data_IF_037973055503
#
_entry.id   IF_037973055503
#
_cell.length_a   1.000
_cell.length_b   1.000
_cell.length_c   1.000
_cell.angle_alpha   90.00
_cell.angle_beta   90.00
_cell.angle_gamma   90.00
#
_symmetry.space_group_name_H-M   'P 1'
#
loop_
_entity.id
_entity.type
_entity.pdbx_description
1 polymer ?
#
# COMPACT_ATOMS: atom_id res chain seq x y z
N UNK A 1 42.53 24.84 -21.09
CA UNK A 1 41.57 24.09 -20.99
C UNK A 1 41.01 23.71 -19.80
N UNK A 2 39.50 23.89 -19.81
CA UNK A 2 39.38 24.03 -18.71
C UNK A 2 38.83 22.01 -18.53
N UNK A 3 39.03 21.68 -17.28
CA UNK A 3 38.96 20.00 -17.09
C UNK A 3 37.47 20.23 -16.59
N UNK A 4 36.80 19.24 -17.69
CA UNK A 4 35.17 19.24 -17.36
C UNK A 4 35.04 18.49 -16.21
N UNK A 5 34.90 18.51 -15.04
CA UNK A 5 34.46 16.98 -14.25
C UNK A 5 33.14 16.81 -14.67
N UNK A 6 33.59 15.35 -14.95
CA UNK A 6 31.39 15.08 -15.06
C UNK A 6 30.59 14.86 -14.04
N UNK A 7 29.49 15.05 -14.11
CA UNK A 7 28.69 15.43 -12.83
C UNK A 7 28.82 14.06 -12.14
N UNK A 8 28.64 14.17 -10.77
CA UNK A 8 28.60 13.17 -10.03
C UNK A 8 27.36 12.95 -9.63
N UNK A 9 27.05 11.86 -9.00
CA UNK A 9 25.86 11.60 -8.87
C UNK A 9 25.62 11.87 -7.01
N UNK A 10 25.22 13.08 -6.34
CA UNK A 10 24.65 13.08 -4.90
C UNK A 10 23.73 12.02 -4.56
N UNK A 11 23.87 11.04 -4.71
CA UNK A 11 22.99 9.76 -3.94
C UNK A 11 22.03 10.38 -2.45
N UNK A 12 22.58 11.26 -1.71
CA UNK A 12 21.81 11.68 -0.37
C UNK A 12 20.99 12.95 -1.05
N UNK A 13 21.17 13.51 -1.83
CA UNK A 13 20.40 14.77 -2.98
C UNK A 13 19.65 13.69 -3.24
N UNK A 14 19.45 12.52 -4.04
CA UNK A 14 18.66 11.98 -4.41
C UNK A 14 17.32 11.41 -3.16
N UNK A 15 17.83 10.94 -2.44
CA UNK A 15 17.31 10.26 -1.22
C UNK A 15 16.47 11.02 -0.33
N UNK A 16 16.84 12.31 -0.17
CA UNK A 16 16.57 13.38 0.13
C UNK A 16 15.11 13.77 -0.28
N UNK A 17 15.38 14.18 -1.49
CA UNK A 17 14.54 14.14 -2.65
C UNK A 17 13.42 13.23 -2.39
N UNK A 18 13.54 11.44 -2.72
CA UNK A 18 12.01 10.72 -2.11
C UNK A 18 11.57 10.95 -0.94
N UNK A 19 12.31 10.83 0.03
CA UNK A 19 11.88 11.45 1.30
C UNK A 19 11.17 12.67 1.48
N UNK A 20 11.34 13.79 0.96
CA UNK A 20 10.70 14.74 0.82
C UNK A 20 9.21 14.69 -0.12
N UNK A 21 9.41 14.15 -0.97
CA UNK A 21 7.77 13.16 -2.17
C UNK A 21 6.96 12.60 -1.11
N UNK A 22 7.72 11.43 -0.49
CA UNK A 22 7.06 10.40 0.74
C UNK A 22 6.39 11.57 1.70
N UNK A 23 7.05 12.66 2.61
CA UNK A 23 6.70 13.23 3.39
C UNK A 23 5.40 13.96 2.62
N UNK A 24 5.51 14.79 1.72
CA UNK A 24 4.37 15.36 1.26
C UNK A 24 3.02 14.85 0.81
N UNK A 25 2.85 12.97 0.59
CA UNK A 25 2.38 11.94 0.85
C UNK A 25 2.11 11.53 2.41
N UNK A 26 2.22 12.15 3.26
CA UNK A 26 2.24 12.12 4.41
C UNK A 26 2.67 10.61 4.99
N UNK A 27 3.27 9.88 4.51
CA UNK A 27 4.76 8.49 4.72
C UNK A 27 5.55 9.41 5.61
N UNK A 28 5.64 8.41 6.89
CA UNK A 28 6.58 8.49 7.79
C UNK A 28 7.65 8.07 7.41
N UNK A 29 8.99 8.69 7.32
CA UNK A 29 10.01 8.37 6.94
C UNK A 29 11.32 8.40 8.24
N UNK A 30 11.02 8.53 9.37
CA UNK A 30 11.99 8.59 10.19
C UNK A 30 12.93 7.23 10.41
N UNK A 31 12.45 5.89 9.81
CA UNK A 31 13.27 4.96 9.62
C UNK A 31 14.21 4.55 8.66
N UNK A 32 13.52 5.62 7.45
CA UNK A 32 14.30 5.33 6.59
C UNK A 32 15.72 5.89 6.73
N UNK A 33 16.65 5.16 6.02
CA UNK A 33 17.98 4.81 6.52
C UNK A 33 19.02 5.32 4.66
N UNK A 34 19.98 5.68 4.60
CA UNK A 34 20.10 6.39 3.15
C UNK A 34 21.15 4.84 3.08
N UNK A 35 21.87 4.04 3.86
CA UNK A 35 23.28 3.12 3.41
C UNK A 35 22.62 2.21 2.65
N UNK A 36 21.15 1.95 2.93
CA UNK A 36 20.15 1.28 2.44
C UNK A 36 20.00 1.15 0.78
N UNK A 37 19.33 2.46 0.65
CA UNK A 37 19.15 3.04 -0.29
C UNK A 37 20.44 3.48 -1.84
N UNK A 38 21.71 3.72 -0.77
CA UNK A 38 22.89 4.07 -1.54
C UNK A 38 22.99 2.42 -2.06
N UNK A 39 23.22 1.44 -1.86
CA UNK A 39 22.99 0.02 -2.88
C UNK A 39 22.40 0.21 -4.20
N UNK A 40 21.65 0.98 -4.08
CA UNK A 40 20.45 0.47 -5.57
C UNK A 40 20.98 1.47 -6.87
N UNK A 41 22.11 2.84 -6.19
CA UNK A 41 22.01 3.89 -7.17
C UNK A 41 23.74 3.12 -7.81
N UNK A 42 24.06 3.74 -9.16
CA UNK A 42 25.61 3.64 -8.95
C UNK A 42 26.28 4.20 -7.97
N UNK A 43 27.24 3.57 -8.26
CA UNK A 43 28.20 4.03 -7.78
C UNK A 43 29.49 5.62 -7.81
N UNK A 44 30.73 5.88 -7.27
CA UNK A 44 30.79 7.41 -8.11
C UNK A 44 31.98 6.67 -8.80
N UNK A 45 32.09 5.76 -9.55
CA UNK A 45 32.50 5.42 -10.78
C UNK A 45 31.46 4.92 -11.67
N UNK A 46 30.23 5.23 -11.70
CA UNK A 46 29.40 5.27 -12.85
C UNK A 46 29.69 6.00 -14.07
N UNK A 47 29.62 5.03 -15.47
CA UNK A 47 30.31 5.94 -16.52
C UNK A 47 29.00 6.88 -17.35
N UNK A 48 29.37 7.63 -18.26
CA UNK A 48 28.66 8.85 -18.79
C UNK A 48 27.25 7.99 -19.56
N UNK A 49 27.36 6.79 -19.73
CA UNK A 49 25.94 6.10 -20.19
C UNK A 49 25.25 5.59 -18.97
N UNK A 50 25.98 5.31 -18.13
CA UNK A 50 25.19 4.76 -17.11
C UNK A 50 24.29 6.13 -16.39
N UNK A 51 25.10 7.54 -16.19
CA UNK A 51 24.51 8.58 -15.61
C UNK A 51 23.46 8.80 -16.28
N UNK A 52 23.71 8.87 -18.00
CA UNK A 52 22.76 9.54 -18.42
C UNK A 52 21.20 8.30 -18.85
N UNK A 53 21.73 6.99 -18.53
CA UNK A 53 20.32 6.29 -17.77
C UNK A 53 19.50 6.87 -17.00
N UNK A 54 20.65 6.43 -15.89
CA UNK A 54 19.84 7.09 -14.14
C UNK A 54 19.36 8.74 -14.48
N UNK A 55 19.80 9.63 -14.92
CA UNK A 55 19.17 10.92 -15.49
C UNK A 55 17.29 10.72 -16.28
N UNK A 56 17.50 9.84 -17.16
CA UNK A 56 16.20 9.28 -17.74
C UNK A 56 15.82 8.56 -16.67
N UNK A 57 16.35 7.76 -15.90
CA UNK A 57 15.05 6.75 -15.13
C UNK A 57 14.54 7.66 -14.30
N UNK A 58 14.93 8.67 -13.67
CA UNK A 58 14.96 9.59 -12.85
C UNK A 58 13.62 10.59 -13.20
N UNK A 59 13.42 10.89 -14.55
CA UNK A 59 12.51 11.81 -15.12
C UNK A 59 11.41 11.26 -15.55
N UNK A 60 12.03 9.89 -16.47
CA UNK A 60 10.79 9.39 -17.50
C UNK A 60 10.86 8.17 -16.86
N UNK A 61 10.90 7.11 -15.97
CA UNK A 61 11.03 5.82 -15.80
C UNK A 61 10.23 5.15 -16.91
N UNK A 62 9.70 5.40 -17.47
CA UNK A 62 8.94 4.16 -18.22
C UNK A 62 9.95 4.12 -19.69
N UNK A 63 10.59 5.16 -20.38
CA UNK A 63 11.37 5.40 -21.16
C UNK A 63 12.76 4.50 -21.00
N UNK A 64 13.11 4.15 -20.22
CA UNK A 64 14.27 2.76 -19.69
C UNK A 64 13.67 1.54 -19.79
N UNK A 65 14.68 1.08 -20.64
CA UNK A 65 14.37 -0.27 -21.26
C UNK A 65 14.91 -1.10 -19.43
N UNK A 66 14.32 -2.61 -19.56
CA UNK A 66 14.93 -3.43 -18.69
C UNK A 66 16.68 -3.89 -18.14
N UNK A 67 17.11 -3.79 -20.11
CA UNK A 67 18.87 -3.70 -20.36
C UNK A 67 19.67 -2.27 -19.89
N UNK A 68 18.88 -1.33 -20.10
CA UNK A 68 19.54 0.22 -19.62
C UNK A 68 18.99 -0.05 -18.29
N UNK A 69 18.03 0.16 -17.69
CA UNK A 69 17.94 0.02 -15.89
C UNK A 69 19.22 -1.57 -15.35
N UNK A 70 19.32 -2.75 -15.95
CA UNK A 70 20.60 -3.51 -15.53
C UNK A 70 21.85 -2.76 -15.66
N UNK A 71 22.11 -1.37 -16.58
CA UNK A 71 23.48 -0.96 -16.49
C UNK A 71 23.52 -0.06 -14.88
N UNK A 72 22.15 0.50 -14.22
CA UNK A 72 22.09 0.97 -13.14
C UNK A 72 22.08 0.39 -12.33
N UNK A 73 20.99 -0.70 -12.30
CA UNK A 73 20.62 -1.42 -11.16
C UNK A 73 20.99 -2.92 -10.86
N UNK A 74 21.16 -4.19 -10.22
CA UNK A 74 20.93 -4.85 -10.69
C UNK A 74 20.23 -5.61 -10.34
N UNK A 75 19.88 -6.52 -12.01
CA UNK A 75 18.83 -7.40 -12.36
C UNK A 75 18.81 -8.48 -12.06
N UNK A 76 17.94 -9.15 -11.36
CA UNK A 76 18.25 -10.70 -11.15
C UNK A 76 17.00 -11.31 -12.42
N UNK A 77 17.16 -12.03 -13.71
CA UNK A 77 15.80 -13.28 -13.45
C UNK A 77 15.11 -14.06 -12.78
N UNK A 78 13.91 -14.15 -12.54
CA UNK A 78 13.29 -14.89 -11.71
C UNK A 78 13.77 -16.35 -11.87
N UNK A 79 13.85 -16.86 -13.31
CA UNK A 79 14.08 -18.01 -13.90
C UNK A 79 15.97 -18.59 -13.76
N UNK A 80 16.60 -17.25 -13.60
CA UNK A 80 18.53 -17.51 -12.89
C UNK A 80 18.69 -17.60 -11.39
N UNK A 81 17.49 -17.36 -10.94
CA UNK A 81 17.91 -18.34 -9.60
C UNK A 81 18.80 -19.69 -9.84
N UNK A 82 19.91 -19.71 -9.62
CA UNK A 82 20.46 -21.02 -9.46
C UNK A 82 20.06 -21.90 -8.55
N UNK A 83 20.22 -22.96 -7.98
CA UNK A 83 20.11 -23.78 -6.93
C UNK A 83 20.87 -22.67 -5.98
N UNK A 84 20.37 -21.93 -5.61
CA UNK A 84 21.34 -21.12 -4.31
C UNK A 84 21.41 -22.10 -3.47
N UNK A 85 22.48 -22.44 -3.03
CA UNK A 85 23.05 -23.51 -2.28
C UNK A 85 22.52 -23.70 -1.27
N UNK A 86 21.40 -25.23 -1.19
CA UNK A 86 20.64 -25.19 0.04
C UNK A 86 21.11 -24.79 1.32
N UNK A 87 21.96 -24.11 1.69
CA UNK A 87 22.06 -23.52 3.04
C UNK A 87 20.84 -23.07 3.69
N UNK A 88 20.00 -24.19 4.00
CA UNK A 88 18.57 -23.80 4.43
C UNK A 88 18.11 -23.02 5.72
N UNK A 89 18.53 -21.83 5.91
CA UNK A 89 18.39 -20.82 6.74
C UNK A 89 18.04 -19.50 6.59
N UNK A 90 18.85 -18.97 6.06
CA UNK A 90 18.15 -17.23 5.47
C UNK A 90 16.83 -17.30 4.92
N UNK A 91 15.76 -16.72 5.85
CA UNK A 91 14.58 -16.32 5.19
C UNK A 91 14.83 -14.90 4.51
N UNK A 92 14.79 -15.07 3.62
CA UNK A 92 15.04 -13.49 2.64
C UNK A 92 13.71 -12.80 2.42
N UNK A 93 13.98 -11.19 3.30
CA UNK A 93 13.35 -10.24 2.24
C UNK A 93 13.41 -10.05 1.29
N UNK A 94 12.46 -10.53 0.12
CA UNK A 94 12.86 -10.04 -1.34
C UNK A 94 11.96 -8.83 -2.24
N UNK A 95 12.77 -8.66 -2.81
CA UNK A 95 12.11 -7.07 -3.76
C UNK A 95 11.96 -7.63 -5.07
N UNK A 96 11.25 -7.72 -5.47
CA UNK A 96 10.98 -7.84 -7.45
C UNK A 96 10.37 -6.75 -8.15
N UNK A 97 10.35 -6.74 -9.32
CA UNK A 97 9.81 -5.91 -10.72
C UNK A 97 9.29 -6.81 -11.94
N UNK A 98 8.40 -6.79 -12.10
CA UNK A 98 7.69 -6.94 -12.95
C UNK A 98 7.31 -5.65 -14.04
N UNK A 99 7.68 -6.22 -15.55
CA UNK A 99 7.63 -5.36 -16.29
C UNK A 99 7.17 -5.99 -17.84
N UNK A 100 6.31 -4.93 -18.75
CA UNK A 100 5.65 -5.20 -19.46
C UNK A 100 6.44 -4.32 -20.48
N UNK A 101 6.98 -4.62 -21.49
CA UNK A 101 7.88 -3.48 -22.80
C UNK A 101 6.22 -3.80 -24.31
N UNK A 102 6.08 -2.09 -24.38
CA UNK A 102 5.28 -1.68 -25.46
C UNK A 102 5.51 -1.48 -26.38
N UNK A 103 4.93 -0.80 -27.41
CA UNK A 103 4.55 0.76 -28.42
C UNK A 103 3.84 1.62 -27.37
N UNK A 104 4.43 2.73 -27.76
CA UNK A 104 3.66 3.45 -27.47
C UNK A 104 1.97 4.04 -27.88
N UNK A 105 2.25 3.73 -29.21
CA UNK A 105 0.30 3.19 -29.47
C UNK A 105 -0.24 2.31 -28.75
N UNK A 106 0.51 1.26 -28.28
CA UNK A 106 0.08 0.10 -27.79
C UNK A 106 -0.61 0.45 -26.11
N UNK A 107 0.33 1.66 -25.48
CA UNK A 107 -0.04 2.10 -24.27
C UNK A 107 -0.98 3.53 -24.16
N UNK A 108 -1.07 3.57 -25.36
CA UNK A 108 -2.27 5.01 -25.77
C UNK A 108 -3.08 3.94 -25.54
N UNK A 109 -4.20 3.19 -26.26
CA UNK A 109 -4.80 2.12 -26.70
C UNK A 109 -5.31 1.21 -24.87
N UNK A 110 -4.28 0.85 -24.59
CA UNK A 110 -4.45 0.67 -23.04
C UNK A 110 -5.38 1.80 -22.14
N UNK A 111 -4.57 2.83 -22.06
CA UNK A 111 -4.96 3.69 -21.46
C UNK A 111 -6.26 4.46 -21.84
N UNK A 112 -6.42 4.41 -23.10
CA UNK A 112 -7.83 5.06 -23.72
C UNK A 112 -8.81 4.02 -23.14
N UNK A 113 -8.69 2.85 -23.35
CA UNK A 113 -9.69 1.75 -23.56
C UNK A 113 -9.87 1.49 -21.76
N UNK A 114 -8.97 1.77 -21.04
CA UNK A 114 -9.56 1.73 -19.06
C UNK A 114 -10.50 2.46 -18.76
N UNK A 115 -9.72 3.82 -19.20
CA UNK A 115 -11.08 5.36 -18.74
C UNK A 115 -12.09 5.04 -19.62
N UNK A 116 -12.50 4.71 -20.57
CA UNK A 116 -13.79 4.15 -21.63
C UNK A 116 -14.53 3.29 -20.74
N UNK A 117 -14.17 2.29 -20.05
CA UNK A 117 -14.30 1.26 -18.84
C UNK A 117 -15.07 2.43 -17.81
N UNK A 118 -14.67 3.52 -17.54
CA UNK A 118 -14.85 4.37 -16.57
C UNK A 118 -13.87 4.08 -15.46
N UNK A 119 -12.88 3.68 -15.81
CA UNK A 119 -11.60 3.68 -14.86
C UNK A 119 -11.09 5.38 -14.71
N UNK A 120 -11.07 5.84 -13.61
CA UNK A 120 -10.35 7.28 -12.94
C UNK A 120 -8.98 6.84 -12.41
N UNK A 121 -8.34 6.05 -12.65
CA UNK A 121 -6.80 6.10 -12.51
C UNK A 121 -5.76 7.40 -12.70
N UNK A 122 -5.22 8.23 -12.06
CA UNK A 122 -4.78 9.12 -12.53
C UNK A 122 -2.92 8.96 -13.23
N UNK A 123 -2.76 7.93 -13.19
CA UNK A 123 -1.46 6.82 -13.60
C UNK A 123 -2.11 6.96 -15.33
N UNK A 124 -3.12 7.23 -15.79
CA UNK A 124 -3.77 6.60 -17.43
C UNK A 124 -3.54 8.15 -18.03
N UNK A 125 -3.16 9.19 -17.37
CA UNK A 125 -3.11 10.45 -17.84
C UNK A 125 -1.77 10.58 -18.06
N UNK A 126 -0.89 10.38 -17.09
CA UNK A 126 0.43 10.13 -16.99
C UNK A 126 0.95 9.56 -18.73
N UNK A 127 0.26 8.14 -18.55
CA UNK A 127 0.67 6.94 -19.68
C UNK A 127 -0.14 7.40 -20.95
N UNK A 128 -0.61 8.56 -21.01
CA UNK A 128 -1.30 8.96 -22.57
C UNK A 128 -0.16 10.06 -22.79
N UNK A 129 0.47 10.99 -21.61
CA UNK A 129 1.51 11.87 -22.35
C UNK A 129 2.78 10.70 -22.32
N UNK A 130 2.74 10.11 -21.75
CA UNK A 130 4.01 9.36 -21.77
C UNK A 130 4.37 8.99 -23.77
N UNK A 131 3.03 7.92 -23.85
CA UNK A 131 3.04 7.89 -25.08
C UNK A 131 3.24 8.31 -25.86
N UNK A 132 3.19 9.94 -25.80
CA UNK A 132 3.17 10.84 -27.11
C UNK A 132 4.29 10.94 -27.11
N UNK A 133 5.01 11.26 -25.94
CA UNK A 133 6.58 11.77 -25.94
C UNK A 133 7.40 10.85 -26.24
N UNK A 134 7.12 9.37 -25.98
CA UNK A 134 7.81 8.07 -26.31
C UNK A 134 8.52 8.20 -27.96
N UNK A 135 7.83 8.84 -28.28
CA UNK A 135 7.79 8.59 -30.28
C UNK A 135 7.66 7.53 -30.63
N UNK A 136 8.68 6.93 -31.13
CA UNK A 136 8.79 5.84 -31.69
C UNK A 136 9.95 4.48 -30.59
N UNK A 137 10.49 5.71 -29.45
CA UNK A 137 10.82 4.69 -28.75
C UNK A 137 9.69 3.30 -27.71
N UNK A 138 9.85 2.33 -27.39
CA UNK A 138 9.32 1.11 -26.39
C UNK A 138 8.88 2.07 -25.23
N UNK A 139 8.30 1.53 -24.94
CA UNK A 139 7.96 2.07 -23.70
C UNK A 139 7.95 0.88 -22.07
N UNK A 140 8.25 1.10 -21.32
CA UNK A 140 8.30 -0.26 -20.29
C UNK A 140 7.27 -0.23 -19.03
N UNK A 141 6.36 -0.24 -18.69
CA UNK A 141 5.31 -0.25 -17.85
C UNK A 141 5.75 -1.26 -16.62
N UNK A 142 5.52 -1.00 -15.19
CA UNK A 142 6.31 -1.97 -14.26
C UNK A 142 5.24 -1.56 -13.09
N UNK A 143 5.36 -2.93 -12.06
CA UNK A 143 5.02 -3.18 -10.98
C UNK A 143 6.14 -3.55 -10.00
N UNK A 144 6.00 -3.04 -8.66
CA UNK A 144 7.39 -3.22 -8.03
C UNK A 144 6.86 -4.03 -6.24
N UNK A 145 6.62 -5.23 -6.01
CA UNK A 145 6.49 -5.76 -5.11
C UNK A 145 7.81 -6.45 -4.09
N UNK A 146 7.32 -6.64 -3.08
CA UNK A 146 7.99 -7.42 -2.19
C UNK A 146 7.18 -9.27 -1.77
N UNK A 147 8.56 -9.80 -1.38
CA UNK A 147 7.92 -11.16 -0.89
C UNK A 147 9.02 -11.39 0.32
N UNK A 148 8.69 -12.74 1.27
CA UNK A 148 9.77 -13.04 2.41
C UNK A 148 9.83 -14.70 1.90
N UNK A 149 10.17 -14.50 0.79
CA UNK A 149 11.15 -15.66 0.20
C UNK A 149 11.35 -15.75 -1.34
N UNK A 150 12.77 -15.08 -1.45
CA UNK A 150 13.03 -14.80 -2.63
C UNK A 150 13.06 -16.42 -3.85
N UNK A 151 12.40 -17.56 -3.52
CA UNK A 151 11.61 -18.66 -3.81
C UNK A 151 10.47 -18.67 -4.76
N UNK A 152 9.95 -17.51 -3.79
CA UNK A 152 8.05 -17.49 -4.44
C UNK A 152 7.73 -16.40 -5.52
N UNK A 153 8.65 -15.78 -5.83
CA UNK A 153 8.59 -14.64 -6.67
C UNK A 153 7.94 -14.94 -7.64
N UNK A 154 8.09 -15.91 -8.13
CA UNK A 154 7.11 -16.47 -9.53
C UNK A 154 5.42 -17.26 -8.86
N UNK A 155 5.42 -17.54 -7.63
CA UNK A 155 4.79 -18.22 -7.19
C UNK A 155 3.27 -16.82 -6.86
N UNK A 156 4.02 -16.09 -6.41
CA UNK A 156 3.76 -14.56 -5.68
C UNK A 156 2.82 -13.64 -7.32
N UNK A 157 3.32 -13.96 -8.43
CA UNK A 157 3.16 -13.67 -9.54
C UNK A 157 2.11 -14.07 -10.25
N UNK A 158 2.17 -15.58 -10.42
CA UNK A 158 0.67 -16.01 -10.69
C UNK A 158 -0.68 -16.18 -9.39
N UNK A 159 0.14 -16.09 -8.21
CA UNK A 159 -1.16 -15.14 -6.99
C UNK A 159 -1.69 -13.77 -7.18
N UNK A 160 -0.79 -13.17 -7.73
CA UNK A 160 -1.32 -11.47 -7.97
C UNK A 160 -2.14 -11.58 -9.17
N UNK A 161 -1.90 -12.36 -10.44
CA UNK A 161 -2.39 -12.53 -11.47
C UNK A 161 -3.71 -13.08 -11.19
N UNK A 162 -3.92 -13.93 -10.69
CA UNK A 162 -5.26 -14.75 -10.50
C UNK A 162 -6.50 -14.28 -9.16
N UNK A 163 -5.36 -13.27 -8.33
CA UNK A 163 -6.16 -12.69 -6.81
C UNK A 163 -6.15 -11.29 -6.95
N UNK A 164 -6.05 -10.51 -8.28
CA UNK A 164 -6.34 -8.94 -7.82
C UNK A 164 -7.31 -8.84 -8.55
N UNK A 165 -8.10 -7.87 -7.71
CA UNK A 165 -9.50 -7.36 -7.94
C UNK A 165 -9.60 -6.39 -9.52
N UNK A 166 -10.21 -7.04 -10.88
CA UNK A 166 -10.36 -6.38 -11.84
C UNK A 166 -10.36 -5.23 -11.51
N UNK A 167 -10.95 -4.32 -10.22
CA UNK A 167 -11.04 -2.84 -9.98
C UNK A 167 -10.03 -2.36 -9.61
N UNK A 168 -9.06 -2.88 -9.58
CA UNK A 168 -7.22 -2.56 -9.21
C UNK A 168 -6.77 -2.29 -10.16
N UNK A 169 -5.87 -0.97 -10.36
CA UNK A 169 -5.04 -0.26 -11.77
C UNK A 169 -4.32 -2.10 -12.50
N UNK A 170 -3.38 -2.82 -11.64
CA UNK A 170 -2.86 -4.34 -12.20
C UNK A 170 -3.84 -4.91 -12.81
N UNK A 171 -5.15 -5.14 -11.69
CA UNK A 171 -6.21 -6.14 -12.73
C UNK A 171 -6.84 -5.54 -13.75
N UNK A 172 -6.98 -4.12 -13.60
CA UNK A 172 -7.55 -4.04 -15.01
C UNK A 172 -6.70 -3.43 -15.93
N UNK A 173 -5.48 -3.55 -16.21
CA UNK A 173 -4.51 -3.55 -16.71
C UNK A 173 -4.21 -4.93 -17.66
N UNK A 174 -4.00 -6.22 -16.15
CA UNK A 174 -3.69 -7.50 -16.70
C UNK A 174 -4.44 -7.76 -17.55
N UNK A 175 -5.86 -7.78 -17.54
CA UNK A 175 -7.53 -8.14 -17.99
C UNK A 175 -7.49 -7.20 -19.41
N UNK A 176 -7.61 -6.01 -19.78
CA UNK A 176 -6.55 -5.23 -21.08
C UNK A 176 -5.80 -5.97 -22.21
N UNK A 177 -4.56 -6.59 -21.17
CA UNK A 177 -3.38 -7.07 -21.61
C UNK A 177 -3.94 -8.36 -22.17
N UNK A 178 -4.23 -9.14 -21.14
CA UNK A 178 -5.37 -10.30 -21.78
C UNK A 178 -6.23 -10.53 -22.98
N UNK A 179 -6.95 -9.91 -23.07
CA UNK A 179 -7.68 -9.32 -24.33
C UNK A 179 -7.32 -8.74 -25.00
N UNK A 180 -6.98 -7.57 -25.04
CA UNK A 180 -6.58 -7.03 -26.45
C UNK A 180 -4.76 -7.44 -26.99
N UNK A 181 -4.14 -7.96 -26.28
CA UNK A 181 -2.41 -7.65 -26.47
C UNK A 181 -1.97 -9.03 -25.37
N UNK A 182 -2.53 -10.18 -26.06
CA UNK A 182 -1.44 -11.58 -25.15
C UNK A 182 -0.35 -11.55 -25.07
N UNK A 183 0.17 -11.36 -26.46
CA UNK A 183 1.66 -11.43 -26.80
C UNK A 183 2.52 -10.55 -25.27
N UNK A 184 1.80 -9.40 -25.27
CA UNK A 184 2.66 -8.83 -24.09
C UNK A 184 2.37 -9.46 -22.70
N UNK A 185 0.82 -9.32 -22.48
CA UNK A 185 0.73 -10.61 -21.29
C UNK A 185 1.33 -11.73 -20.98
N UNK A 186 1.33 -12.23 -22.00
CA UNK A 186 2.87 -13.47 -21.93
C UNK A 186 4.53 -13.14 -21.82
N UNK A 187 4.54 -11.96 -22.21
CA UNK A 187 5.78 -11.78 -22.22
C UNK A 187 6.60 -11.01 -21.10
N UNK A 188 5.49 -10.96 -19.88
CA UNK A 188 5.95 -10.18 -18.92
C UNK A 188 7.21 -10.28 -18.21
N UNK A 189 8.18 -9.73 -17.57
CA UNK A 189 9.73 -10.25 -16.94
C UNK A 189 9.36 -9.73 -15.95
N UNK A 190 10.12 -11.16 -15.18
CA UNK A 190 10.58 -10.40 -13.72
C UNK A 190 11.88 -10.52 -13.47
N UNK A 191 11.85 -9.75 -12.06
CA UNK A 191 13.21 -9.39 -11.87
C UNK A 191 13.55 -9.41 -10.73
N UNK A 192 14.35 -9.80 -9.57
CA UNK A 192 15.18 -9.58 -8.22
C UNK A 192 15.41 -8.85 -8.49
N UNK A 193 15.19 -7.77 -7.13
CA UNK A 193 16.21 -6.86 -6.78
C UNK A 193 16.84 -7.27 -5.44
N UNK A 194 18.36 -8.04 -5.83
CA UNK A 194 19.18 -8.68 -4.90
C UNK A 194 19.75 -7.77 -4.23
N UNK A 195 20.69 -6.22 -4.27
CA UNK A 195 21.20 -5.36 -3.49
C UNK A 195 20.26 -4.58 -2.43
N UNK A 196 18.93 -4.85 -2.32
CA UNK A 196 17.85 -4.21 -1.24
C UNK A 196 16.87 -5.22 -0.95
N UNK A 197 17.23 -6.52 -1.19
CA UNK A 197 17.13 -7.74 -0.49
C UNK A 197 17.73 -7.98 1.03
N UNK A 198 16.87 -8.40 1.95
CA UNK A 198 17.70 -8.23 3.52
C UNK A 198 17.22 -9.71 4.46
N UNK A 199 17.93 -9.90 5.20
CA UNK A 199 17.94 -11.08 5.89
C UNK A 199 16.65 -10.93 6.65
N UNK A 200 15.72 -11.54 7.27
CA UNK A 200 14.81 -11.65 8.29
C UNK A 200 15.25 -12.28 9.28
N UNK A 201 15.76 -10.91 10.35
CA UNK A 201 16.20 -11.10 11.52
C UNK A 201 14.70 -11.67 12.22
N UNK A 202 15.46 -12.98 13.57
CA UNK A 202 14.35 -13.55 14.44
C UNK A 202 12.90 -13.94 13.76
N UNK A 203 11.89 -14.30 14.40
CA UNK A 203 10.87 -14.43 13.62
C UNK A 203 10.22 -14.01 12.48
N UNK A 204 9.74 -14.61 11.70
CA UNK A 204 9.62 -13.85 9.96
C UNK A 204 8.27 -13.03 10.22
N UNK A 205 7.69 -12.98 11.42
CA UNK A 205 6.54 -11.87 11.79
C UNK A 205 6.81 -10.46 12.74
N UNK A 206 8.10 -10.49 13.16
CA UNK A 206 8.60 -9.60 13.49
C UNK A 206 8.42 -8.28 12.89
N UNK A 207 7.78 -7.56 13.60
CA UNK A 207 7.22 -6.29 13.46
C UNK A 207 8.48 -5.31 12.44
N UNK A 208 9.39 -5.15 12.87
CA UNK A 208 10.77 -4.49 12.56
C UNK A 208 11.11 -5.21 11.34
N UNK A 209 11.06 -6.20 10.63
CA UNK A 209 10.94 -6.89 9.25
C UNK A 209 10.19 -6.18 8.48
N UNK A 210 9.02 -6.23 9.06
CA UNK A 210 7.88 -5.67 8.12
C UNK A 210 7.88 -4.42 7.98
N UNK A 211 8.28 -3.47 8.38
CA UNK A 211 8.25 -2.18 8.89
C UNK A 211 9.45 -1.76 8.20
N UNK A 212 10.64 -2.48 8.00
CA UNK A 212 12.35 -2.14 7.11
C UNK A 212 11.50 -2.72 5.58
N UNK A 213 10.47 -3.61 5.14
CA UNK A 213 9.79 -4.20 3.96
C UNK A 213 9.28 -3.03 3.04
N UNK A 214 8.94 -2.29 4.00
CA UNK A 214 7.45 -1.41 3.66
C UNK A 214 8.11 -0.07 3.72
N UNK A 215 8.87 0.16 4.41
CA UNK A 215 10.06 1.67 3.69
C UNK A 215 10.76 1.45 2.40
N UNK A 216 11.10 0.07 2.48
CA UNK A 216 12.29 -0.47 0.96
C UNK A 216 10.80 -0.20 0.06
N UNK A 217 10.04 -0.31 0.15
CA UNK A 217 9.20 -0.81 -1.10
C UNK A 217 8.38 0.41 -1.48
N UNK A 218 8.14 1.24 -0.31
CA UNK A 218 7.85 2.66 -0.48
C UNK A 218 8.72 3.38 -1.39
N UNK A 219 10.05 3.38 -0.72
CA UNK A 219 10.95 4.79 -1.70
C UNK A 219 11.27 3.55 -3.02
N UNK A 220 11.22 2.28 -3.20
CA UNK A 220 11.59 1.93 -4.60
C UNK A 220 10.37 2.25 -5.60
N UNK A 221 8.67 2.33 -5.06
CA UNK A 221 7.53 3.11 -5.72
C UNK A 221 7.99 4.51 -5.98
N UNK A 222 8.28 5.32 -5.33
CA UNK A 222 8.85 6.60 -5.48
C UNK A 222 9.79 6.87 -6.08
N UNK A 223 11.17 5.72 -6.25
CA UNK A 223 12.51 5.85 -6.88
C UNK A 223 11.85 5.40 -8.61
N UNK A 224 11.23 4.73 -8.63
CA UNK A 224 10.62 4.22 -9.79
C UNK A 224 9.59 5.21 -10.87
N UNK A 225 9.12 6.13 -10.06
CA UNK A 225 7.68 7.02 -9.97
C UNK A 225 6.62 6.39 -9.79
N UNK A 226 5.98 7.33 -8.92
CA UNK A 226 4.36 6.14 -8.62
C UNK A 226 3.28 6.41 -9.68
N UNK A 227 3.40 7.92 -10.55
CA UNK A 227 2.21 7.50 -11.54
C UNK A 227 2.88 6.65 -12.62
N UNK A 228 4.02 6.18 -12.67
CA UNK A 228 4.52 5.42 -13.77
C UNK A 228 4.12 3.66 -13.64
N UNK A 229 3.92 3.40 -12.42
CA UNK A 229 3.87 2.34 -11.78
C UNK A 229 2.67 1.38 -11.68
N UNK A 230 2.21 0.41 -11.72
CA UNK A 230 0.67 -0.07 -11.72
C UNK A 230 0.40 -0.15 -9.82
N UNK A 231 1.41 0.19 -9.05
CA UNK A 231 1.30 0.50 -7.81
C UNK A 231 0.20 1.59 -7.41
N UNK A 232 -0.85 1.30 -6.70
CA UNK A 232 -1.76 2.20 -6.66
C UNK A 232 -1.62 2.86 -5.25
N UNK A 233 -0.83 2.07 -4.20
CA UNK A 233 -0.20 2.11 -2.88
C UNK A 233 0.97 2.53 -3.13
N UNK A 234 1.07 3.65 -2.18
CA UNK A 234 2.76 4.13 -2.25
C UNK A 234 3.63 3.01 -1.40
N UNK A 235 3.39 2.44 -1.20
CA UNK A 235 4.55 0.68 -0.97
C UNK A 235 3.56 0.06 0.63
N UNK A 236 3.89 -1.13 0.98
CA UNK A 236 3.67 -1.19 2.51
C UNK A 236 2.73 -2.18 2.51
N UNK A 237 2.90 -3.49 3.23
CA UNK A 237 2.24 -3.82 4.07
C UNK A 237 1.32 -2.79 5.13
N UNK A 238 1.45 -2.04 5.81
CA UNK A 238 1.20 -0.77 6.89
C UNK A 238 1.50 0.29 6.28
N UNK A 239 0.24 0.68 5.86
CA UNK A 239 0.39 2.90 5.82
C UNK A 239 0.67 3.01 6.49
N UNK A 240 1.58 3.92 6.99
CA UNK A 240 2.43 4.67 7.76
C UNK A 240 2.09 6.20 7.77
N UNK A 241 0.90 6.45 7.72
CA UNK A 241 0.35 7.71 7.63
C UNK A 241 1.01 8.97 9.05
N UNK A 242 1.55 10.13 8.49
CA UNK A 242 2.21 11.06 9.50
C UNK A 242 0.89 11.83 9.25
N UNK A 243 0.37 12.43 10.02
CA UNK A 243 -0.37 13.38 10.31
C UNK A 243 0.52 14.73 9.94
N UNK A 244 -0.08 15.90 9.66
CA UNK A 244 0.50 17.32 9.37
C UNK A 244 1.15 18.23 10.82
N UNK A 245 2.48 18.16 11.14
CA UNK A 245 2.33 18.90 12.48
C UNK A 245 1.43 20.13 12.64
N UNK A 246 0.80 20.65 11.68
CA UNK A 246 0.06 21.48 12.13
C UNK A 246 -1.56 21.49 12.40
N UNK A 247 -1.84 19.58 12.15
CA UNK A 247 -2.94 19.06 12.59
C UNK A 247 -2.71 18.47 14.17
N UNK A 248 -1.63 17.96 14.38
CA UNK A 248 -0.67 17.47 15.40
C UNK A 248 -1.12 18.86 16.45
N UNK A 249 -0.45 19.66 16.37
CA UNK A 249 -0.50 21.07 17.36
C UNK A 249 -1.94 21.15 17.27
N UNK A 250 -2.78 21.87 16.63
CA UNK A 250 -4.31 21.71 16.65
C UNK A 250 -4.70 21.04 17.92
N UNK A 251 -4.79 19.54 17.56
CA UNK A 251 -5.34 18.70 18.34
C UNK A 251 -4.91 19.18 20.00
N UNK A 252 -3.60 18.78 20.15
CA UNK A 252 -2.87 19.32 21.20
C UNK A 252 -3.62 20.19 22.06
N UNK A 253 -3.62 21.69 21.39
CA UNK A 253 -4.03 22.62 22.35
C UNK A 253 -5.92 22.48 22.61
N UNK A 254 -6.56 21.20 22.21
CA UNK A 254 -7.66 21.11 22.43
C UNK A 254 -8.06 20.38 23.53
N UNK A 255 -6.82 20.15 24.48
CA UNK A 255 -6.47 19.50 25.33
C UNK A 255 -7.85 18.88 25.59
N UNK A 256 -8.20 17.77 25.29
CA UNK A 256 -9.07 16.63 24.76
C UNK A 256 -8.77 15.22 26.01
N UNK A 257 -9.82 14.68 26.50
CA UNK A 257 -9.77 13.49 27.50
C UNK A 257 -10.51 12.65 26.74
N UNK A 258 -11.01 12.54 26.03
CA UNK A 258 -12.29 11.63 24.87
C UNK A 258 -12.04 10.63 24.89
N UNK A 259 -10.55 9.78 24.80
CA UNK A 259 -10.40 8.14 25.10
C UNK A 259 -10.69 8.45 26.38
N UNK A 260 -10.40 8.49 27.34
CA UNK A 260 -10.07 8.56 28.62
C UNK A 260 -11.23 8.73 28.88
N UNK A 261 -12.35 9.37 28.67
CA UNK A 261 -13.91 9.61 29.33
C UNK A 261 -14.61 8.57 28.18
N UNK A 262 -14.78 8.38 27.07
CA UNK A 262 -15.61 7.06 26.56
C UNK A 262 -15.20 5.92 26.42
N UNK A 263 -13.74 5.72 27.34
CA UNK A 263 -13.53 4.35 28.10
C UNK A 263 -13.78 4.11 29.59
N UNK A 264 -14.07 5.21 30.18
CA UNK A 264 -14.13 4.84 31.83
C UNK A 264 -15.03 5.13 32.27
N UNK A 265 -16.38 6.23 31.32
CA UNK A 265 -17.85 6.25 31.71
C UNK A 265 -19.03 6.06 30.53
N UNK A 266 -18.31 5.37 29.11
CA UNK A 266 -18.83 5.27 28.46
C UNK A 266 -19.30 3.95 28.32
N UNK A 267 -20.87 3.80 27.91
CA UNK A 267 -21.60 2.26 27.40
C UNK A 267 -22.21 1.92 26.39
N UNK A 268 -22.38 0.93 26.22
CA UNK A 268 -23.13 0.34 25.14
C UNK A 268 -24.51 0.94 24.56
N UNK A 269 -24.68 1.12 23.42
CA UNK A 269 -26.38 1.25 23.60
C UNK A 269 -27.25 -0.02 23.75
N UNK A 270 -28.46 0.36 24.84
CA UNK A 270 -28.78 -0.66 25.07
C UNK A 270 -29.85 -1.99 24.42
N UNK A 271 -29.47 -2.68 24.74
CA UNK A 271 -30.13 -3.71 23.68
C UNK A 271 -31.14 -4.47 23.49
N UNK A 272 -32.05 -3.78 24.78
CA UNK A 272 -33.52 -3.71 23.96
C UNK A 272 -33.89 -2.39 22.67
N UNK A 273 -33.30 -1.76 22.60
CA UNK A 273 -33.15 -0.43 21.81
C UNK A 273 -32.70 -1.05 20.45
N UNK A 274 -31.78 -1.67 20.68
CA UNK A 274 -30.53 -2.30 19.46
C UNK A 274 -30.93 -2.85 18.82
N UNK A 275 -31.85 -4.53 19.62
CA UNK A 275 -32.59 -5.59 19.09
C UNK A 275 -33.73 -4.84 17.88
N UNK A 276 -34.51 -3.92 18.13
CA UNK A 276 -35.60 -2.81 18.21
C UNK A 276 -34.94 -2.57 16.70
N UNK A 277 -34.27 -2.09 16.26
CA UNK A 277 -33.30 -1.33 15.35
C UNK A 277 -33.30 -2.54 14.03
N UNK A 278 -32.01 -3.67 15.23
CA UNK A 278 -31.79 -4.39 13.95
C UNK A 278 -32.68 -4.75 13.26
N UNK A 279 -34.26 -5.30 13.96
CA UNK A 279 -35.43 -6.11 13.60
C UNK A 279 -36.27 -4.87 12.17
N UNK A 280 -35.42 -3.85 12.38
CA UNK A 280 -36.40 -2.68 11.66
C UNK A 280 -35.57 -2.78 10.28
N UNK A 281 -34.03 -2.62 10.48
CA UNK A 281 -33.18 -3.01 9.50
C UNK A 281 -33.73 -4.02 8.73
N UNK A 282 -33.83 -5.65 9.13
CA UNK A 282 -33.76 -6.88 8.25
C UNK A 282 -35.37 -6.17 8.22
N UNK A 283 -36.22 -5.98 8.51
CA UNK A 283 -37.13 -5.72 7.33
C UNK A 283 -37.05 -5.22 6.57
N UNK A 284 -36.38 -3.65 6.01
CA UNK A 284 -36.06 -3.21 4.81
C UNK A 284 -35.41 -3.86 3.60
N UNK A 285 -34.60 -4.22 4.60
CA UNK A 285 -33.54 -5.82 3.53
C UNK A 285 -34.16 -6.79 2.93
N UNK A 286 -34.79 -7.22 3.48
CA UNK A 286 -36.24 -8.57 2.87
C UNK A 286 -36.83 -7.92 1.91
N UNK A 287 -37.43 -6.81 2.00
CA UNK A 287 -37.87 -6.24 0.66
C UNK A 287 -37.25 -5.37 -0.59
N UNK A 288 -35.53 -5.58 -0.22
CA UNK A 288 -34.46 -4.87 -1.08
C UNK A 288 -33.82 -5.64 -1.79
N UNK A 289 -33.26 -6.90 -1.22
CA UNK A 289 -32.34 -7.86 -1.78
C UNK A 289 -32.87 -9.06 -2.86
N UNK A 290 -33.19 -8.89 -3.94
CA UNK A 290 -32.22 -10.49 -5.04
C UNK A 290 -30.66 -10.12 -5.20
N UNK A 291 -29.63 -10.95 -3.98
CA UNK A 291 -28.58 -10.69 -4.30
C UNK A 291 -28.11 -11.77 -3.69
N UNK A 292 -26.71 -12.35 -4.68
CA UNK A 292 -26.46 -13.43 -4.97
C UNK A 292 -24.98 -13.86 -4.09
N UNK A 293 -24.71 -13.05 -2.52
CA UNK A 293 -23.75 -13.46 -1.43
C UNK A 293 -24.10 -14.07 -0.44
N UNK A 294 -23.68 -15.06 -0.39
CA UNK A 294 -24.09 -15.65 1.19
C UNK A 294 -23.00 -15.27 2.44
N UNK A 295 -23.21 -14.34 3.36
CA UNK A 295 -22.72 -13.82 4.05
C UNK A 295 -22.91 -14.73 4.99
N UNK A 296 -21.90 -15.33 5.84
CA UNK A 296 -21.82 -16.43 6.71
C UNK A 296 -22.38 -15.76 8.04
N UNK A 297 -23.52 -16.57 9.08
CA UNK A 297 -24.01 -16.40 10.35
C UNK A 297 -22.90 -15.12 10.93
N UNK A 298 -21.93 -16.11 11.12
CA UNK A 298 -20.88 -15.02 11.92
C UNK A 298 -20.37 -14.30 11.35
N UNK A 299 -20.40 -13.89 10.27
CA UNK A 299 -19.77 -12.81 9.61
C UNK A 299 -21.26 -11.32 10.09
N UNK A 300 -22.48 -11.89 9.57
CA UNK A 300 -23.82 -11.54 10.03
C UNK A 300 -23.83 -11.17 11.44
N UNK A 301 -23.07 -11.80 12.29
CA UNK A 301 -23.21 -11.34 13.84
C UNK A 301 -22.07 -10.31 13.92
N UNK A 302 -20.49 -10.56 13.64
CA UNK A 302 -19.66 -9.40 13.69
C UNK A 302 -20.45 -8.15 13.15
N UNK A 303 -20.60 -7.89 12.18
CA UNK A 303 -21.30 -6.75 11.21
C UNK A 303 -22.52 -6.30 12.09
N UNK A 304 -23.35 -6.58 12.68
CA UNK A 304 -23.93 -6.28 13.97
C UNK A 304 -23.44 -5.64 14.96
N UNK A 305 -22.69 -6.90 15.79
CA UNK A 305 -21.93 -6.24 16.79
C UNK A 305 -21.15 -4.94 16.67
N UNK A 306 -20.30 -5.16 15.64
CA UNK A 306 -19.67 -3.73 15.48
C UNK A 306 -19.93 -2.81 15.16
N UNK A 307 -21.24 -2.69 14.55
CA UNK A 307 -22.48 -1.42 14.13
C UNK A 307 -22.80 -1.00 15.47
N UNK A 308 -22.82 -1.51 16.61
CA UNK A 308 -24.03 -0.96 17.74
C UNK A 308 -23.13 0.05 18.32
N UNK A 309 -23.83 0.70 18.53
CA UNK A 309 -23.13 2.24 19.10
C UNK A 309 -22.58 2.38 20.67
N UNK A 310 -21.52 3.36 20.85
CA UNK A 310 -20.84 3.02 22.33
C UNK A 310 -21.54 4.65 22.46
N UNK A 311 -21.83 4.86 23.71
CA UNK A 311 -22.25 5.97 24.01
C UNK A 311 -21.42 6.75 25.47
N UNK A 312 -21.57 7.73 25.23
CA UNK A 312 -20.87 8.87 26.24
C UNK A 312 -22.08 9.85 26.61
N UNK A 313 -22.81 9.77 28.05
CA UNK A 313 -23.80 10.80 27.87
C UNK A 313 -25.50 10.43 27.09
N UNK A 314 -25.22 8.70 26.48
CA UNK A 314 -26.12 8.80 25.72
C UNK A 314 -26.00 9.46 24.08
N UNK A 315 -24.75 10.10 23.90
CA UNK A 315 -23.86 10.63 22.63
C UNK A 315 -23.50 9.42 22.02
N UNK A 316 -23.27 9.17 20.80
CA UNK A 316 -22.43 8.53 20.39
C UNK A 316 -21.29 9.65 19.48
N UNK A 317 -20.06 9.82 19.87
CA UNK A 317 -18.89 10.85 19.67
C UNK A 317 -18.38 10.79 18.22
N UNK A 318 -18.11 9.18 18.13
CA UNK A 318 -17.36 8.90 17.09
C UNK A 318 -17.90 7.65 16.56
N UNK A 319 -18.09 7.14 14.89
CA UNK A 319 -18.37 5.96 14.20
C UNK A 319 -17.57 6.22 13.07
N UNK A 320 -17.04 5.07 12.88
CA UNK A 320 -16.35 4.48 11.50
C UNK A 320 -17.36 4.18 10.30
N UNK A 321 -16.88 5.06 9.68
CA UNK A 321 -18.07 4.19 8.04
C UNK A 321 -17.14 4.01 6.97
N UNK A 322 -17.52 2.73 6.30
CA UNK A 322 -15.82 1.89 5.83
C UNK A 322 -16.52 1.28 4.67
N UNK A 323 -16.55 1.11 3.53
CA UNK A 323 -16.94 0.75 2.00
C UNK A 323 -17.10 -0.89 2.02
N UNK A 324 -16.11 -1.11 2.49
CA UNK A 324 -16.27 -3.05 2.38
C UNK A 324 -14.76 -3.53 3.48
N UNK A 325 -15.71 -4.31 3.78
CA UNK A 325 -14.63 -5.35 4.72
C UNK A 325 -14.30 -6.85 3.68
N UNK A 326 -12.78 -6.93 3.55
CA UNK A 326 -12.34 -7.72 2.67
C UNK A 326 -13.48 -9.67 2.78
N UNK A 327 -13.08 -10.25 1.83
CA UNK A 327 -14.00 -11.37 1.55
C UNK A 327 -13.34 -12.38 2.80
N UNK A 328 -11.72 -12.23 3.43
CA UNK A 328 -11.27 -13.04 4.35
C UNK A 328 -11.65 -12.17 5.71
N UNK A 329 -12.75 -10.89 6.09
CA UNK A 329 -12.77 -10.20 6.79
C UNK A 329 -14.36 -11.16 7.04
N UNK A 330 -15.16 -11.33 6.48
CA UNK A 330 -16.34 -11.71 5.94
C UNK A 330 -16.07 -13.21 6.51
N UNK A 331 -15.08 -13.93 6.26
CA UNK A 331 -14.43 -15.36 6.11
C UNK A 331 -14.70 -15.89 7.91
N UNK A 332 -13.27 -14.75 8.23
CA UNK A 332 -12.84 -14.90 9.69
C UNK A 332 -14.08 -14.53 10.90
N UNK A 333 -15.63 -13.71 10.45
CA UNK A 333 -16.77 -13.68 11.12
C UNK A 333 -16.00 -12.60 12.06
N UNK A 334 -14.85 -11.53 12.06
CA UNK A 334 -13.74 -10.77 13.05
C UNK A 334 -14.66 -9.36 12.69
N UNK A 335 -14.64 -8.34 13.37
CA UNK A 335 -14.82 -7.19 13.41
C UNK A 335 -14.46 -6.29 12.63
N UNK A 336 -14.34 -5.23 11.99
CA UNK A 336 -13.11 -4.27 11.32
C UNK A 336 -11.69 -4.32 12.33
N UNK A 337 -12.06 -3.56 13.38
CA UNK A 337 -10.82 -3.25 14.15
C UNK A 337 -10.19 -4.74 14.96
N UNK A 338 -10.91 -5.71 14.85
CA UNK A 338 -10.53 -7.45 15.15
C UNK A 338 -9.69 -7.83 14.34
N UNK A 339 -9.89 -7.23 13.30
CA UNK A 339 -9.35 -8.53 11.81
C UNK A 339 -8.04 -7.82 11.32
N UNK A 340 -7.61 -8.60 10.37
CA UNK A 340 -5.78 -8.27 10.24
C UNK A 340 -5.87 -7.33 8.77
N UNK A 341 -7.16 -6.67 8.22
CA UNK A 341 -6.80 -5.51 7.24
C UNK A 341 -5.92 -4.57 7.42
N UNK A 342 -5.49 -3.99 6.21
CA UNK A 342 -4.66 -2.91 6.27
C UNK A 342 -5.62 -1.92 6.76
N UNK A 343 -6.50 -1.28 6.31
CA UNK A 343 -7.56 -0.23 6.55
C UNK A 343 -7.77 0.07 8.37
N UNK A 344 -7.65 -1.21 8.73
CA UNK A 344 -8.38 -1.70 10.31
C UNK A 344 -6.95 -1.51 11.05
N UNK A 345 -5.89 -1.54 10.63
CA UNK A 345 -4.47 -1.35 11.21
C UNK A 345 -4.13 0.09 11.16
N UNK A 346 -4.43 1.18 10.34
CA UNK A 346 -4.26 2.80 9.76
C UNK A 346 -5.23 3.32 11.20
N UNK A 347 -6.66 2.79 10.91
CA UNK A 347 -7.21 3.42 11.87
C UNK A 347 -7.14 3.20 13.27
N UNK A 348 -6.79 2.02 13.43
CA UNK A 348 -6.49 1.66 14.93
C UNK A 348 -5.45 2.45 14.89
N UNK A 349 -4.03 2.65 14.38
CA UNK A 349 -2.72 3.53 14.80
C UNK A 349 -3.32 5.16 14.66
N UNK A 350 -4.31 5.74 14.10
CA UNK A 350 -4.98 6.63 14.62
C UNK A 350 -5.20 7.03 15.52
N UNK A 351 -6.38 6.20 16.29
CA UNK A 351 -6.74 6.53 17.11
C UNK A 351 -5.54 6.11 18.80
N UNK A 352 -4.76 5.09 18.56
CA UNK A 352 -3.70 5.18 19.25
C UNK A 352 -2.70 6.22 19.60
N UNK A 353 -2.50 6.91 18.04
CA UNK A 353 -1.54 8.60 18.63
C UNK A 353 -2.88 9.17 19.15
N UNK A 354 -3.78 9.53 18.41
CA UNK A 354 -4.62 10.84 19.18
C UNK A 354 -4.78 10.12 21.06
N UNK A 355 -5.19 9.09 21.65
CA UNK A 355 -5.06 8.47 22.61
C UNK A 355 -3.72 9.22 23.35
N UNK A 356 -2.18 8.63 22.65
CA UNK A 356 -1.29 9.28 23.19
C UNK A 356 -1.05 10.80 23.37
N UNK A 357 -1.66 11.84 22.14
CA UNK A 357 -1.63 13.09 22.58
C UNK A 357 -2.38 13.64 24.04
N UNK A 358 -3.66 12.51 23.95
CA UNK A 358 -4.99 13.37 25.18
C UNK A 358 -3.46 12.92 26.49
N UNK A 359 -2.96 12.01 26.69
CA UNK A 359 -2.06 11.39 27.64
C UNK A 359 -0.63 12.18 27.71
N UNK A 360 -0.19 12.93 26.56
CA UNK A 360 0.66 13.79 27.29
C UNK A 360 0.28 14.82 27.73
N UNK A 361 -1.06 15.40 27.12
CA UNK A 361 -1.51 16.40 28.04
C UNK A 361 -1.74 16.65 29.73
N UNK A 362 -2.20 15.04 30.07
CA UNK A 362 -2.27 15.03 31.29
C UNK A 362 -1.48 13.88 32.00
N UNK A 363 -0.04 14.32 32.22
CA UNK A 363 1.11 14.07 33.04
C UNK A 363 0.66 13.37 34.25
N UNK A 364 0.52 12.27 34.49
CA UNK A 364 0.05 11.68 36.14
C UNK A 364 -1.27 11.37 36.43
N UNK A 365 -1.95 11.51 35.64
CA UNK A 365 -3.29 10.63 35.62
C UNK A 365 -3.08 9.33 35.26
N UNK A 366 -3.92 8.43 35.94
CA UNK A 366 -3.46 7.02 35.69
C UNK A 366 -4.02 6.78 34.72
N UNK A 367 -2.85 6.23 33.47
CA UNK A 367 -2.79 5.77 32.60
C UNK A 367 -3.85 4.51 32.10
N UNK A 368 -4.93 4.78 31.74
CA UNK A 368 -6.46 3.38 31.48
C UNK A 368 -5.14 2.44 30.18
N UNK A 369 -5.20 1.42 30.13
CA UNK A 369 -4.75 0.26 28.95
C UNK A 369 -5.91 1.05 27.86
N UNK A 370 -5.74 1.27 26.96
CA UNK A 370 -6.88 1.10 25.71
C UNK A 370 -7.11 -0.34 25.36
N UNK A 371 -8.56 -0.72 25.92
CA UNK A 371 -9.04 -2.06 26.07
C UNK A 371 -9.19 -2.25 24.39
N UNK A 372 -10.14 -3.40 23.97
CA UNK A 372 -10.27 -3.11 22.44
C UNK A 372 -11.08 -2.02 21.95
N UNK A 373 -10.69 -1.65 20.42
CA UNK A 373 -10.97 -0.71 19.96
C UNK A 373 -12.14 -0.81 19.52
N UNK A 374 -12.72 -2.53 18.99
CA UNK A 374 -14.31 -2.47 18.40
C UNK A 374 -14.99 -2.98 19.62
N UNK A 375 -14.83 -2.49 20.91
CA UNK A 375 -15.85 -1.91 22.07
C UNK A 375 -16.17 -0.24 22.40
N UNK A 376 -14.85 0.23 21.86
CA UNK A 376 -15.71 2.16 22.25
C UNK A 376 -15.66 2.72 20.75
N UNK A 377 -15.21 1.91 19.82
CA UNK A 377 -15.56 2.73 18.34
C UNK A 377 -16.86 1.62 17.25
N UNK A 378 -17.73 2.07 17.12
CA UNK A 378 -18.86 1.53 16.76
C UNK A 378 -18.00 1.22 14.70
N UNK A 379 -18.29 0.66 13.85
CA UNK A 379 -17.84 0.40 12.60
C UNK A 379 -19.03 0.38 11.76
N UNK A 380 -19.04 0.97 10.91
CA UNK A 380 -20.56 0.29 9.46
C UNK A 380 -20.17 0.46 8.94
N UNK A 381 -20.40 -0.65 7.77
CA UNK A 381 -19.87 -1.24 7.01
C UNK A 381 -21.28 -0.49 5.87
N UNK A 382 -20.43 -0.13 4.88
CA UNK A 382 -21.56 1.05 3.27
C UNK A 382 -22.03 -0.01 2.39
N UNK A 383 -21.09 -1.46 1.98
CA UNK A 383 -21.98 -2.39 1.21
C UNK A 383 -22.43 -3.67 1.72
N UNK A 384 -22.93 -3.60 1.47
CA UNK A 384 -24.37 -4.53 1.74
C UNK A 384 -25.49 -3.97 2.79
N UNK A 385 -26.01 -2.81 2.86
CA UNK A 385 -26.65 -2.20 3.50
C UNK A 385 -27.45 -1.23 2.59
N UNK A 386 -27.30 -1.24 0.83
CA UNK A 386 -27.84 -0.40 0.35
C UNK A 386 -28.44 -1.40 -0.52
#
# INVERSE_FOLDING_TARGET
>A
MATVYPPRINKKAVFDKLRLELKVHHIDVSEMVLERFSLILPGTDASQEQLKVLQTFLVQPMLVTNEELKQIMRLEPSNAVPSFKKNVLSREHAFYMRSWSMTPIQLYDISKHLQEEGRTFPELDEWKFISFMAGTRNVTVRYIGSTNCTTTVSRRFADDTNNKSRNSLLGAFQSCLEEGYPFISQRAEIHLLPDISFDILGSGNHIGNQLNSDDTESLLIQLFGCRSLLNLQLGGHYIRYLPREEDETIFESLHTRYIRRIMSEGSQFPDNKWSSIKNQFAAVFAEKLSLDRVVSRAAKGALENQAKPHQYLGTTIAVFVGEELTDSHLQAGCSFFDGNSKSSRLVGNLVHRIKHIEERNFIGDNMLRLGKLSKAFPFINVIEIL
#
